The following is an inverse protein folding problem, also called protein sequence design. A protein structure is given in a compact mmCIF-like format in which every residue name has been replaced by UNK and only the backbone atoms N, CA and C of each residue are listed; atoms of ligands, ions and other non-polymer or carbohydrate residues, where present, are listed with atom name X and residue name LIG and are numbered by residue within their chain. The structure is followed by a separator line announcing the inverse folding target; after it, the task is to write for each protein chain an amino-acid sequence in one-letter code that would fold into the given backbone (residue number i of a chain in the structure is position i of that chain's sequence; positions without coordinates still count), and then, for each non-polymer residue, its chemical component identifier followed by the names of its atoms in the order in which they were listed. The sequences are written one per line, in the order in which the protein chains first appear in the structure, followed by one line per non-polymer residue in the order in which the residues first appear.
data_IF_184015059226
#
_entry.id   IF_184015059226
#
_cell.length_a   1.000
_cell.length_b   1.000
_cell.length_c   1.000
_cell.angle_alpha   90.00
_cell.angle_beta   90.00
_cell.angle_gamma   90.00
#
_symmetry.space_group_name_H-M   'P 1'
#
loop_
_entity.id
_entity.type
_entity.pdbx_description
1 polymer ?
#
# COMPACT_ATOMS: atom_id res chain seq x y z
N UNK A 1 -20.54 7.18 -12.49
CA UNK A 1 -19.52 5.73 -12.33
C UNK A 1 -20.38 4.67 -13.23
N UNK A 2 -19.77 3.62 -14.36
CA UNK A 2 -20.44 3.26 -15.10
C UNK A 2 -20.37 1.49 -13.92
N UNK A 3 -21.81 0.52 -14.12
CA UNK A 3 -21.37 -0.17 -12.91
C UNK A 3 -20.79 -1.44 -13.26
N UNK A 4 -19.87 -1.36 -14.61
CA UNK A 4 -18.88 -2.34 -14.18
C UNK A 4 -17.84 -2.20 -13.68
N UNK A 5 -17.08 -0.67 -12.89
CA UNK A 5 -16.02 -0.45 -11.72
C UNK A 5 -16.19 -0.43 -10.68
N UNK A 6 -18.04 -0.99 -10.25
CA UNK A 6 -18.67 -1.51 -8.76
C UNK A 6 -18.24 -2.72 -8.67
N UNK A 7 -18.61 -3.25 -10.02
CA UNK A 7 -18.36 -5.09 -10.29
C UNK A 7 -17.22 -5.11 -9.77
N UNK A 8 -16.47 -4.62 -10.72
CA UNK A 8 -14.68 -4.91 -10.31
C UNK A 8 -13.89 -4.47 -8.89
N UNK A 9 -14.61 -3.41 -8.36
CA UNK A 9 -14.32 -3.25 -7.17
C UNK A 9 -14.31 -4.08 -5.99
N UNK A 10 -15.80 -4.50 -6.26
CA UNK A 10 -16.15 -5.80 -5.41
C UNK A 10 -15.25 -7.21 -5.67
N UNK A 11 -15.13 -7.61 -7.15
CA UNK A 11 -14.35 -9.10 -7.29
C UNK A 11 -13.22 -8.50 -6.39
N UNK A 12 -12.51 -7.34 -6.42
CA UNK A 12 -11.08 -7.21 -6.19
C UNK A 12 -11.21 -7.35 -4.41
N UNK A 13 -12.20 -6.81 -4.30
CA UNK A 13 -12.30 -7.16 -2.62
C UNK A 13 -12.08 -8.54 -2.06
N UNK A 14 -13.22 -9.44 -3.29
CA UNK A 14 -12.92 -10.48 -2.58
C UNK A 14 -12.13 -11.20 -2.96
N UNK A 15 -11.21 -11.28 -4.14
CA UNK A 15 -10.00 -11.88 -4.02
C UNK A 15 -8.71 -11.26 -3.46
N UNK A 16 -8.99 -10.12 -2.47
CA UNK A 16 -8.17 -9.64 -1.65
C UNK A 16 -8.28 -10.47 -0.19
N UNK A 17 -9.46 -10.69 -0.08
CA UNK A 17 -10.15 -11.17 1.39
C UNK A 17 -9.69 -12.80 1.60
N UNK A 18 -9.92 -13.15 0.18
CA UNK A 18 -9.55 -14.71 -0.11
C UNK A 18 -8.31 -15.25 -0.06
N UNK A 19 -7.40 -14.17 -0.32
CA UNK A 19 -6.05 -14.70 -0.55
C UNK A 19 -5.16 -14.40 0.70
N UNK A 20 -5.64 -12.81 1.51
CA UNK A 20 -5.50 -12.82 2.84
C UNK A 20 -5.54 -14.02 3.80
N UNK A 21 -6.91 -15.13 3.38
CA UNK A 21 -6.97 -15.89 4.37
C UNK A 21 -6.08 -16.84 3.74
N UNK A 22 -5.77 -17.06 2.83
CA UNK A 22 -4.38 -18.18 2.38
C UNK A 22 -2.98 -17.93 2.65
N UNK A 23 -2.95 -16.56 2.52
CA UNK A 23 -1.54 -16.40 3.08
C UNK A 23 -1.76 -16.27 4.73
N UNK A 24 -2.32 -16.18 5.18
CA UNK A 24 -2.57 -16.15 6.99
C UNK A 24 -2.51 -18.34 7.10
N UNK A 25 -2.99 -18.77 6.34
CA UNK A 25 -3.13 -20.35 6.75
C UNK A 25 -1.37 -20.76 6.65
N UNK A 26 -0.39 -19.88 4.93
CA UNK A 26 0.49 -20.46 5.19
C UNK A 26 1.73 -19.74 5.80
N UNK A 27 1.45 -18.92 6.78
CA UNK A 27 2.12 -18.31 7.60
C UNK A 27 2.58 -19.32 8.47
N UNK A 28 0.48 -19.92 9.42
CA UNK A 28 0.83 -20.92 10.38
C UNK A 28 1.02 -22.19 9.96
N UNK A 29 1.25 -22.54 8.60
CA UNK A 29 2.01 -23.64 8.19
C UNK A 29 3.18 -23.95 8.61
N UNK A 30 4.24 -22.88 8.22
CA UNK A 30 5.91 -22.22 8.31
C UNK A 30 6.01 -22.19 10.28
N UNK A 31 4.85 -21.37 10.59
CA UNK A 31 5.26 -21.62 11.76
C UNK A 31 5.31 -22.69 12.63
N UNK A 32 4.66 -23.60 12.28
CA UNK A 32 4.04 -25.08 12.68
C UNK A 32 5.20 -25.96 12.21
N UNK A 33 5.99 -25.90 11.16
CA UNK A 33 6.70 -26.76 10.55
C UNK A 33 8.35 -25.90 10.00
N UNK A 34 8.96 -25.71 11.30
CA UNK A 34 9.92 -25.11 11.19
C UNK A 34 10.86 -25.49 10.81
N UNK A 35 10.89 -26.79 10.14
CA UNK A 35 12.32 -27.84 9.52
C UNK A 35 12.35 -27.04 8.37
N UNK A 36 10.90 -27.14 7.42
CA UNK A 36 10.57 -26.39 6.15
C UNK A 36 11.32 -25.19 6.30
N UNK A 37 11.33 -24.38 7.09
CA UNK A 37 11.92 -22.74 6.79
C UNK A 37 13.28 -22.69 7.19
N UNK A 38 14.43 -23.52 7.69
CA UNK A 38 15.15 -24.07 8.38
C UNK A 38 16.07 -24.58 6.46
N UNK A 39 15.30 -25.56 6.04
CA UNK A 39 16.01 -26.60 4.68
C UNK A 39 15.74 -25.56 3.67
N UNK A 40 15.15 -24.48 3.56
CA UNK A 40 14.84 -23.39 2.86
C UNK A 40 16.08 -22.55 3.20
N UNK A 41 16.24 -21.99 4.06
CA UNK A 41 17.11 -20.84 4.05
C UNK A 41 18.23 -20.92 5.09
N UNK A 42 18.77 -22.22 5.58
CA UNK A 42 19.88 -22.67 6.37
C UNK A 42 19.64 -21.61 7.58
N UNK A 43 18.85 -21.61 8.26
CA UNK A 43 18.54 -20.69 9.22
C UNK A 43 17.45 -20.98 10.14
N UNK A 44 17.58 -21.09 11.52
CA UNK A 44 16.17 -21.33 12.36
C UNK A 44 15.29 -20.37 12.63
N UNK A 45 14.09 -20.73 12.59
CA UNK A 45 12.72 -19.91 12.12
C UNK A 45 13.09 -18.62 13.35
N UNK A 46 13.46 -18.77 14.38
CA UNK A 46 13.45 -18.11 15.65
C UNK A 46 14.17 -16.70 15.20
N UNK A 47 15.46 -16.74 14.34
CA UNK A 47 16.09 -15.85 13.52
C UNK A 47 15.85 -15.15 12.53
N UNK A 48 14.08 -15.45 11.83
CA UNK A 48 13.68 -14.71 10.68
C UNK A 48 12.43 -14.69 11.03
N UNK A 49 11.89 -13.27 10.46
CA UNK A 49 10.75 -12.69 10.57
C UNK A 49 10.09 -13.13 9.54
N UNK A 50 8.74 -13.71 9.46
CA UNK A 50 7.90 -13.91 8.63
C UNK A 50 6.85 -12.77 8.40
N UNK A 51 6.98 -12.85 7.17
CA UNK A 51 6.23 -11.37 6.19
C UNK A 51 5.22 -11.93 5.85
N UNK A 52 3.77 -11.95 5.93
CA UNK A 52 2.87 -12.07 5.46
C UNK A 52 2.71 -10.83 3.92
N UNK A 53 2.72 -11.05 2.75
CA UNK A 53 3.17 -10.38 1.73
C UNK A 53 1.82 -10.60 0.58
N UNK A 54 1.07 -9.55 0.14
CA UNK A 54 0.30 -9.73 -0.96
C UNK A 54 1.11 -8.46 -1.76
N UNK A 55 2.18 -9.36 -3.24
CA UNK A 55 2.53 -8.55 -3.95
C UNK A 55 1.41 -8.71 -5.31
N UNK A 56 0.90 -7.93 -5.53
CA UNK A 56 0.40 -7.44 -7.20
C UNK A 56 1.00 -6.87 -8.39
N UNK A 57 0.32 -6.91 -9.53
CA UNK A 57 1.13 -6.22 -10.61
C UNK A 57 0.61 -5.00 -10.77
N UNK A 58 -0.76 -4.56 -10.16
CA UNK A 58 -1.38 -3.34 -10.21
C UNK A 58 -0.63 -2.35 -9.25
N UNK A 59 -0.56 -1.23 -10.10
CA UNK A 59 -0.17 0.34 -8.99
C UNK A 59 -1.32 0.50 -7.68
N UNK A 60 -0.78 -0.57 -7.19
CA UNK A 60 -2.12 -0.25 -5.79
C UNK A 60 -0.91 -1.14 -4.64
N UNK A 61 -0.97 -0.23 -3.08
CA UNK A 61 -0.96 -0.42 -2.35
C UNK A 61 -1.44 0.25 -1.20
N UNK A 62 -1.34 -0.63 -0.32
CA UNK A 62 -2.34 0.05 0.80
C UNK A 62 -2.24 -0.40 2.38
N UNK A 63 -2.39 0.38 3.27
CA UNK A 63 -2.22 -0.19 4.79
C UNK A 63 -2.60 -1.72 5.29
N UNK A 64 -1.91 -2.72 5.53
CA UNK A 64 -1.64 -3.93 5.73
C UNK A 64 -3.31 -4.15 6.41
N UNK A 65 -3.84 -5.34 6.46
CA UNK A 65 -5.17 -5.83 6.73
C UNK A 65 -5.10 -6.83 7.14
N UNK A 66 -5.51 -7.09 8.63
CA UNK A 66 -5.53 -8.20 9.17
C UNK A 66 -3.86 -8.60 9.43
N UNK A 67 -2.88 -7.61 9.75
CA UNK A 67 -1.45 -8.01 9.62
C UNK A 67 -0.76 -8.99 8.26
N UNK A 68 -1.35 -8.55 6.76
CA UNK A 68 -1.04 -9.15 5.68
C UNK A 68 -0.83 -8.00 4.79
N UNK A 69 0.09 -7.58 4.35
CA UNK A 69 0.79 -6.14 4.00
C UNK A 69 0.73 -6.28 2.31
N UNK A 70 0.35 -5.04 1.57
CA UNK A 70 -0.12 -5.37 0.08
C UNK A 70 0.17 -4.67 -0.52
N UNK A 71 1.41 -4.65 -1.45
CA UNK A 71 2.49 -3.71 -2.20
C UNK A 71 2.20 -4.25 -3.33
N UNK A 72 2.32 -3.55 -4.67
CA UNK A 72 2.69 -3.38 -5.88
C UNK A 72 4.10 -3.59 -6.23
N UNK A 73 4.77 -4.68 -7.22
CA UNK A 73 5.88 -4.77 -7.48
C UNK A 73 6.61 -4.04 -7.87
N UNK A 74 5.87 -2.97 -8.53
CA UNK A 74 7.10 -1.34 -9.22
C UNK A 74 7.92 -1.00 -7.74
N UNK A 75 6.39 -0.36 -6.70
CA UNK A 75 6.85 -0.01 -5.37
C UNK A 75 7.82 -0.74 -4.41
N UNK A 76 7.76 -2.25 -4.78
CA UNK A 76 8.61 -2.76 -3.71
C UNK A 76 9.86 -2.74 -4.60
N UNK A 77 9.80 -3.17 -5.83
CA UNK A 77 11.52 -3.01 -6.77
C UNK A 77 12.16 -1.79 -6.25
N UNK A 78 11.13 -0.41 -6.50
CA UNK A 78 11.90 0.69 -6.26
C UNK A 78 12.07 1.00 -4.24
N UNK A 79 11.49 0.47 -3.38
CA UNK A 79 12.17 0.26 -2.08
C UNK A 79 13.27 -0.33 -2.34
N UNK A 80 13.74 -1.11 -3.04
CA UNK A 80 15.28 -2.31 -2.67
C UNK A 80 16.16 -1.52 -3.69
N UNK A 81 15.95 -0.36 -4.86
CA UNK A 81 16.77 -0.16 -5.69
C UNK A 81 17.53 1.29 -4.91
N UNK A 82 16.49 2.00 -4.61
CA UNK A 82 16.62 2.97 -4.04
C UNK A 82 16.19 3.78 -2.33
N UNK A 83 16.96 4.34 -1.88
CA UNK A 83 16.93 4.60 -0.33
C UNK A 83 16.36 5.98 -0.48
N UNK A 84 15.84 6.47 -1.43
CA UNK A 84 14.95 7.92 -1.38
C UNK A 84 14.07 7.66 -2.51
N UNK A 85 12.79 8.67 -2.35
CA UNK A 85 11.83 8.88 -3.06
C UNK A 85 11.44 10.30 -3.34
N UNK A 86 11.89 10.79 -4.73
CA UNK A 86 11.66 12.16 -4.80
C UNK A 86 10.64 11.90 -5.34
N UNK A 87 9.72 13.30 -5.27
CA UNK A 87 8.46 13.46 -5.95
C UNK A 87 9.02 14.33 -7.35
N UNK A 88 8.15 14.60 -8.00
CA UNK A 88 8.38 15.32 -9.18
C UNK A 88 6.84 15.68 -9.85
N UNK A 89 6.74 17.11 -9.96
CA UNK A 89 5.68 17.97 -10.60
C UNK A 89 5.90 18.43 -12.48
N UNK A 90 4.72 18.63 -13.14
CA UNK A 90 4.83 18.26 -13.88
C UNK A 90 4.17 20.16 -14.36
N UNK A 91 5.35 20.74 -14.41
CA UNK A 91 5.01 22.48 -15.22
C UNK A 91 4.84 22.39 -16.35
N UNK A 92 4.08 22.88 -17.49
CA UNK A 92 3.74 23.04 -18.92
C UNK A 92 4.48 22.27 -19.74
N UNK A 93 4.39 20.56 -19.32
CA UNK A 93 5.21 19.65 -19.75
C UNK A 93 6.74 19.05 -19.34
N UNK A 94 7.19 19.89 -18.33
CA UNK A 94 8.42 19.68 -17.74
C UNK A 94 8.85 19.20 -16.68
N UNK A 95 9.07 17.95 -16.52
CA UNK A 95 9.10 17.12 -15.37
C UNK A 95 10.33 17.80 -14.26
N UNK A 96 10.12 18.77 -13.22
CA UNK A 96 10.69 19.13 -12.29
C UNK A 96 10.85 18.66 -11.12
N UNK A 97 11.77 18.11 -10.42
CA UNK A 97 11.73 17.20 -9.14
C UNK A 97 11.65 18.32 -8.48
N UNK A 98 10.81 17.63 -7.16
CA UNK A 98 10.37 18.18 -6.33
C UNK A 98 11.67 18.18 -5.08
N UNK A 99 11.94 19.07 -4.59
CA UNK A 99 12.84 19.23 -3.02
C UNK A 99 12.25 17.83 -1.68
N UNK A 100 11.07 17.59 -2.10
CA UNK A 100 10.84 16.80 -1.12
C UNK A 100 10.72 15.45 -1.44
N UNK A 101 12.08 15.27 -0.58
CA UNK A 101 12.67 13.52 -0.62
C UNK A 101 12.26 12.73 0.33
N UNK A 102 11.55 11.72 0.18
CA UNK A 102 11.40 11.08 1.40
C UNK A 102 12.41 9.62 1.48
N UNK A 103 13.21 9.82 2.66
CA UNK A 103 13.94 8.64 2.83
C UNK A 103 13.29 7.34 3.24
N UNK A 104 13.58 6.47 2.66
CA UNK A 104 12.82 4.88 2.40
C UNK A 104 13.84 4.35 3.74
N UNK A 105 14.78 4.49 3.69
CA UNK A 105 15.98 3.76 4.01
C UNK A 105 17.50 4.32 4.55
N UNK A 106 18.37 3.52 5.49
CA UNK A 106 19.50 4.27 5.82
C UNK A 106 20.44 3.26 5.68
N UNK A 107 21.78 3.43 5.40
CA UNK A 107 23.07 2.43 5.02
C UNK A 107 23.39 2.18 3.79
N UNK A 108 23.90 0.88 3.76
CA UNK A 108 23.96 0.34 2.27
C UNK A 108 23.19 -0.47 2.00
N UNK A 109 22.40 -0.87 3.09
CA UNK A 109 21.21 -1.86 2.94
C UNK A 109 19.84 -1.33 3.64
N UNK A 110 18.58 -1.74 2.95
CA UNK A 110 18.06 -2.03 4.18
C UNK A 110 17.41 -2.55 5.50
N UNK A 111 17.08 -1.97 5.93
CA UNK A 111 16.76 -3.43 7.55
C UNK A 111 15.55 -3.72 7.48
N UNK A 112 15.11 -5.07 7.71
CA UNK A 112 13.46 -5.40 8.38
C UNK A 112 12.77 -4.65 8.79
N UNK A 113 13.16 -3.50 9.59
CA UNK A 113 12.13 -2.83 10.05
C UNK A 113 12.05 -1.31 9.01
N UNK A 114 12.93 -0.70 8.85
CA UNK A 114 12.47 -0.07 7.44
C UNK A 114 11.57 -0.83 6.49
N UNK A 115 11.90 -1.51 6.07
CA UNK A 115 10.96 -2.76 5.05
C UNK A 115 9.62 -2.62 5.73
N UNK A 116 9.16 -3.00 6.87
CA UNK A 116 8.24 -3.22 7.93
C UNK A 116 7.02 -1.85 7.63
N UNK A 117 7.68 -1.02 7.80
CA UNK A 117 7.59 0.85 8.50
C UNK A 117 7.04 1.30 6.78
N UNK A 118 7.96 0.70 5.23
CA UNK A 118 7.56 1.01 3.97
C UNK A 118 5.75 0.26 3.61
N UNK A 119 6.36 -0.69 4.20
CA UNK A 119 4.91 -1.84 3.89
C UNK A 119 3.92 -1.53 4.68
N UNK A 120 3.54 -0.78 5.51
CA UNK A 120 2.80 -0.66 6.79
C UNK A 120 2.38 1.20 6.24
N UNK A 121 2.87 1.69 5.78
CA UNK A 121 2.57 3.45 5.31
C UNK A 121 3.52 4.01 4.22
N UNK A 122 3.67 3.51 2.99
CA UNK A 122 4.03 3.51 1.76
C UNK A 122 4.09 4.86 1.65
N UNK A 123 4.84 5.79 1.56
CA UNK A 123 5.14 7.36 1.37
C UNK A 123 4.22 7.70 0.02
N UNK A 124 3.74 7.03 -0.49
CA UNK A 124 3.02 7.98 -1.44
C UNK A 124 1.36 7.79 -0.88
N UNK A 125 1.41 7.02 -0.19
CA UNK A 125 0.14 7.12 0.44
C UNK A 125 -0.34 7.99 1.35
N UNK A 126 0.98 8.84 2.04
CA UNK A 126 0.71 9.78 3.24
C UNK A 126 0.50 10.73 2.44
N UNK A 127 0.80 11.63 0.87
CA UNK A 127 0.49 12.47 0.49
C UNK A 127 -0.86 12.71 -0.12
N UNK A 128 -1.47 11.59 -0.68
CA UNK A 128 -2.81 10.85 -0.71
C UNK A 128 -3.69 10.93 0.66
N UNK A 129 -3.36 10.58 1.49
CA UNK A 129 -3.88 10.55 2.76
C UNK A 129 -4.27 12.21 3.40
N UNK A 130 -3.09 12.96 3.02
CA UNK A 130 -3.82 14.40 3.84
C UNK A 130 -4.73 15.36 2.72
N UNK A 131 -4.95 14.57 1.52
CA UNK A 131 -5.91 15.46 0.63
C UNK A 131 -7.12 14.52 -0.04
N UNK A 132 -7.35 13.70 0.79
CA UNK A 132 -8.36 12.35 0.79
C UNK A 132 -9.53 13.04 1.60
N UNK A 133 -10.26 12.92 1.35
CA UNK A 133 -11.76 13.02 2.07
C UNK A 133 -12.74 11.57 2.22
N UNK A 134 -13.24 11.41 3.09
CA UNK A 134 -14.39 9.91 2.91
C UNK A 134 -15.50 10.11 3.47
N UNK A 135 -16.57 10.58 2.49
CA UNK A 135 -17.59 10.49 3.13
C UNK A 135 -18.28 9.00 2.56
N UNK A 136 -19.53 8.67 3.54
CA UNK A 136 -20.52 8.11 3.34
C UNK A 136 -21.60 8.49 3.29
N UNK A 137 -22.20 7.50 2.48
CA UNK A 137 -24.00 8.16 1.71
C UNK A 137 -24.17 7.02 2.09
N UNK A 138 -25.61 7.12 2.88
CA UNK A 138 -26.71 5.98 3.49
C UNK A 138 -27.70 5.87 2.31
N UNK A 139 -27.64 4.50 1.82
CA UNK A 139 -28.95 4.21 0.88
C UNK A 139 -29.57 3.30 1.50
N UNK A 140 -31.20 3.67 1.51
CA UNK A 140 -32.13 2.73 2.46
C UNK A 140 -32.96 2.16 1.10
N UNK A 141 -33.13 0.42 1.31
CA UNK A 141 -33.66 -0.51 0.56
C UNK A 141 -34.75 -0.62 0.78
N UNK A 142 -34.93 -0.69 2.40
CA UNK A 142 -36.36 -0.83 3.29
C UNK A 142 -36.18 -0.22 4.55
N UNK A 143 -37.34 -0.14 5.29
CA UNK A 143 -37.28 0.72 6.36
C UNK A 143 -36.21 -0.33 7.48
N UNK A 144 -35.81 -0.93 7.13
CA UNK A 144 -35.05 -2.31 8.43
C UNK A 144 -34.08 -2.28 7.51
N UNK A 145 -33.68 -2.05 6.34
CA UNK A 145 -32.52 -2.36 5.67
C UNK A 145 -31.77 -0.67 4.93
N UNK A 146 -30.26 -1.06 5.20
CA UNK A 146 -29.60 0.17 5.03
C UNK A 146 -28.34 -0.40 5.05
N UNK A 147 -27.83 0.58 3.34
CA UNK A 147 -26.23 -0.14 3.27
C UNK A 147 -25.55 1.52 3.46
N UNK A 148 -24.73 1.38 2.93
CA UNK A 148 -23.46 2.60 3.19
C UNK A 148 -22.59 2.36 1.91
N UNK A 149 -22.57 3.51 0.78
CA UNK A 149 -21.70 3.36 -0.27
C UNK A 149 -20.43 4.14 0.16
N UNK A 150 -19.16 4.26 0.26
CA UNK A 150 -17.91 5.85 0.37
C UNK A 150 -17.87 6.50 -0.74
N UNK A 151 -18.00 7.63 -0.81
CA UNK A 151 -17.31 8.05 -2.05
C UNK A 151 -15.92 8.71 -1.52
N UNK A 152 -14.72 8.71 -1.81
CA UNK A 152 -13.99 9.02 -1.21
C UNK A 152 -13.09 10.26 -2.45
N UNK A 153 -13.18 11.21 -1.81
CA UNK A 153 -12.60 12.99 -2.71
C UNK A 153 -11.71 13.29 -2.69
N UNK A 154 -11.16 13.44 -3.68
CA UNK A 154 -9.49 13.96 -3.63
C UNK A 154 -9.66 15.75 -3.85
N UNK A 155 -9.22 16.23 -2.97
CA UNK A 155 -9.05 17.22 -3.62
C UNK A 155 -7.93 17.73 -4.23
N UNK A 156 -8.04 17.89 -5.35
CA UNK A 156 -6.85 17.80 -6.55
C UNK A 156 -6.37 19.51 -6.42
N UNK A 157 -6.93 20.53 -6.03
CA UNK A 157 -6.99 21.50 -6.06
C UNK A 157 -5.93 21.88 -4.99
N UNK A 158 -6.26 21.35 -3.32
CA UNK A 158 -5.41 21.72 -2.51
C UNK A 158 -4.11 20.75 -2.77
N UNK A 159 -4.08 19.39 -3.57
CA UNK A 159 -2.89 18.66 -3.58
C UNK A 159 -1.58 19.09 -4.86
N UNK A 160 -2.67 20.26 -5.76
CA UNK A 160 -1.92 20.57 -6.46
C UNK A 160 -1.24 21.77 -6.17
N UNK A 161 -1.59 22.51 -5.00
CA UNK A 161 -1.54 23.60 -4.27
C UNK A 161 0.14 23.66 -3.88
N UNK A 162 0.05 22.39 -2.77
CA UNK A 162 1.03 21.38 -1.99
C UNK A 162 1.95 21.19 -2.50
N UNK A 163 1.70 20.55 -3.68
CA UNK A 163 2.74 20.14 -5.04
C UNK A 163 3.50 21.27 -5.32
N UNK A 164 3.20 22.77 -5.53
CA UNK A 164 3.75 24.07 -5.99
C UNK A 164 4.52 24.68 -4.95
N UNK A 165 3.74 24.69 -3.85
CA UNK A 165 4.66 25.04 -2.14
C UNK A 165 5.64 24.43 -2.29
N UNK A 166 5.74 22.63 -2.61
CA UNK A 166 6.86 22.11 -2.08
C UNK A 166 7.97 22.67 -3.48
N UNK A 167 7.41 22.96 -4.50
CA UNK A 167 9.00 23.29 -5.60
C UNK A 167 9.55 24.55 -5.59
N UNK A 168 8.92 25.81 -4.61
CA UNK A 168 9.32 27.02 -4.53
C UNK A 168 10.14 26.92 -3.61
N UNK A 169 10.44 26.28 -2.57
CA UNK A 169 11.57 26.01 -1.32
C UNK A 169 12.77 25.38 -1.32
#
# INVERSE_FOLDING_TARGET
ISGNHAVQASRYFEFISKTIGQIKRLERGLKARPEIVESLFGRKLSELTIVPLILNSLTYSRPPIEGVYISDNSALSKFFKESTISQFSYMNGVKTPSKNTHRLWSGERPTSQELLDYLAWPPQLEIMAKHMSYHKHPHYTSESSMFYSGVLDIDEVAMMKAKMEAAEV
#
